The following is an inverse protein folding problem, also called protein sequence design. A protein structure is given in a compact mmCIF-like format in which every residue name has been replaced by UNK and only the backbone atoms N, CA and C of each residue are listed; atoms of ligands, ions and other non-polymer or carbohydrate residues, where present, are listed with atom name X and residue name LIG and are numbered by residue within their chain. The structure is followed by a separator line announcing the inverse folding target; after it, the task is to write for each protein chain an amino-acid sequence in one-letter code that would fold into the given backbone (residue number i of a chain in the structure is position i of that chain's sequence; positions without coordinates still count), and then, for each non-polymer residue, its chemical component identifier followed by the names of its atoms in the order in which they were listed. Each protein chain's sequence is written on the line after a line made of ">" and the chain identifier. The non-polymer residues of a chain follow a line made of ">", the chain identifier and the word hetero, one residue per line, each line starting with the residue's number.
data_IF_875174217407
#
_entry.id   IF_875174217407
#
_cell.length_a   1.000
_cell.length_b   1.000
_cell.length_c   1.000
_cell.angle_alpha   90.00
_cell.angle_beta   90.00
_cell.angle_gamma   90.00
#
_symmetry.space_group_name_H-M   'P 1'
#
loop_
_entity.id
_entity.type
_entity.pdbx_description
1 polymer ?
#
# COMPACT_ATOMS: atom_id res chain seq x y z
N UNK A 1 46.01 -20.21 -29.31
CA UNK A 1 45.18 -19.02 -29.37
C UNK A 1 43.35 -19.30 -29.64
N UNK A 2 42.97 -19.51 -28.46
CA UNK A 2 41.59 -20.02 -28.41
C UNK A 2 40.70 -18.66 -28.24
N UNK A 3 39.64 -17.77 -29.16
CA UNK A 3 39.28 -16.61 -29.36
C UNK A 3 38.66 -16.92 -28.61
N UNK A 4 38.30 -16.31 -26.96
CA UNK A 4 36.73 -16.02 -26.51
C UNK A 4 35.85 -15.17 -27.68
N UNK A 5 34.78 -15.87 -27.62
CA UNK A 5 33.40 -15.16 -28.33
C UNK A 5 32.57 -14.25 -27.67
N UNK A 6 32.74 -13.00 -27.78
CA UNK A 6 32.35 -12.15 -27.51
C UNK A 6 30.93 -12.11 -27.23
N UNK A 7 30.14 -12.33 -25.74
CA UNK A 7 28.82 -12.53 -25.56
C UNK A 7 28.14 -11.29 -25.80
N UNK A 8 28.06 -10.49 -26.50
CA UNK A 8 27.74 -9.06 -27.33
C UNK A 8 26.13 -8.96 -27.63
N UNK A 9 25.45 -10.29 -28.33
CA UNK A 9 24.11 -9.92 -28.93
C UNK A 9 23.43 -11.03 -28.48
N UNK A 10 23.43 -11.86 -27.43
CA UNK A 10 22.10 -12.61 -27.26
C UNK A 10 21.44 -12.11 -26.18
N UNK A 11 20.60 -11.13 -26.70
CA UNK A 11 19.78 -10.51 -25.33
C UNK A 11 19.12 -9.03 -25.63
N UNK A 12 17.13 -9.35 -25.76
CA UNK A 12 16.43 -8.59 -25.77
C UNK A 12 17.20 -6.56 -25.95
N UNK A 13 17.44 -6.15 -26.28
CA UNK A 13 18.02 -4.39 -26.40
C UNK A 13 17.38 -3.51 -25.64
N UNK A 14 15.86 -3.76 -25.04
CA UNK A 14 15.36 -2.94 -24.36
C UNK A 14 14.29 -3.46 -23.23
N UNK A 15 13.70 -2.95 -21.91
CA UNK A 15 12.99 -3.05 -20.96
C UNK A 15 12.10 -2.31 -21.12
N UNK A 16 10.51 -2.56 -21.05
CA UNK A 16 9.75 -1.64 -20.73
C UNK A 16 9.33 -1.40 -19.47
N UNK A 17 9.39 -0.74 -18.68
CA UNK A 17 8.94 -0.92 -16.91
C UNK A 17 8.11 -0.24 -17.28
N UNK A 18 7.28 -0.88 -15.98
CA UNK A 18 5.85 -0.22 -15.65
C UNK A 18 5.41 0.84 -15.72
N UNK A 19 6.26 2.12 -15.74
CA UNK A 19 5.68 3.06 -16.18
C UNK A 19 6.03 3.52 -17.62
N UNK A 20 6.11 2.48 -17.97
CA UNK A 20 6.21 2.92 -19.90
C UNK A 20 7.66 3.67 -20.20
N UNK A 21 8.12 3.65 -19.02
CA UNK A 21 9.98 4.07 -19.40
C UNK A 21 10.40 3.07 -20.21
N UNK A 22 11.00 2.86 -21.03
CA UNK A 22 11.87 2.05 -22.04
C UNK A 22 13.44 2.55 -21.42
N UNK A 23 14.23 1.32 -21.06
CA UNK A 23 15.27 1.30 -20.66
C UNK A 23 16.34 0.52 -21.45
N UNK A 24 17.61 0.42 -21.37
CA UNK A 24 18.48 -0.18 -22.26
C UNK A 24 18.51 -1.76 -21.16
N UNK A 25 18.12 -2.61 -21.83
CA UNK A 25 18.78 -4.46 -21.00
C UNK A 25 19.73 -4.23 -20.34
N UNK A 26 20.00 -4.94 -19.07
CA UNK A 26 21.27 -5.18 -18.22
C UNK A 26 20.92 -6.43 -17.40
N UNK A 27 21.87 -7.51 -17.88
CA UNK A 27 21.98 -8.97 -17.18
C UNK A 27 22.22 -8.23 -15.71
N UNK A 28 23.23 -7.52 -15.56
CA UNK A 28 23.53 -7.27 -14.15
C UNK A 28 22.13 -7.06 -13.13
N UNK A 29 21.22 -6.63 -13.69
CA UNK A 29 20.19 -6.18 -12.70
C UNK A 29 19.28 -7.65 -12.37
N UNK A 30 19.54 -8.39 -13.66
CA UNK A 30 18.95 -9.70 -13.28
C UNK A 30 19.60 -10.31 -12.08
N UNK A 31 20.86 -10.76 -12.37
CA UNK A 31 21.92 -11.08 -11.05
C UNK A 31 22.23 -10.62 -10.21
N UNK A 32 21.94 -9.52 -9.72
CA UNK A 32 21.92 -8.68 -8.42
C UNK A 32 20.40 -8.96 -8.14
N UNK A 33 19.38 -8.83 -8.58
CA UNK A 33 18.11 -9.36 -8.14
C UNK A 33 18.15 -10.90 -7.43
N UNK A 34 18.47 -11.94 -8.14
CA UNK A 34 18.70 -13.13 -7.61
C UNK A 34 19.73 -13.65 -6.71
N UNK A 35 21.15 -12.70 -6.77
CA UNK A 35 21.59 -13.04 -5.65
C UNK A 35 21.13 -12.24 -4.46
N UNK A 36 20.38 -11.08 -4.10
CA UNK A 36 19.32 -10.42 -3.12
C UNK A 36 18.48 -12.07 -2.56
N UNK A 37 18.00 -12.57 -3.72
CA UNK A 37 16.97 -13.33 -3.47
C UNK A 37 17.62 -15.09 -2.22
N UNK A 38 18.66 -14.98 -2.84
CA UNK A 38 19.60 -16.19 -2.31
C UNK A 38 19.96 -15.69 -0.88
N UNK A 39 20.94 -14.56 -0.64
CA UNK A 39 20.98 -13.78 0.68
C UNK A 39 19.71 -14.10 1.40
N UNK A 40 18.49 -13.36 0.93
CA UNK A 40 17.12 -13.41 1.92
C UNK A 40 16.48 -14.68 2.48
N UNK A 41 17.21 -16.17 1.93
CA UNK A 41 17.04 -17.14 2.78
C UNK A 41 18.33 -17.76 3.33
N UNK A 42 19.31 -17.04 3.57
CA UNK A 42 21.07 -17.50 3.96
C UNK A 42 21.93 -18.39 3.52
N UNK A 43 21.48 -18.40 1.92
CA UNK A 43 22.19 -18.90 0.85
C UNK A 43 23.06 -17.97 0.23
N UNK A 44 24.73 -18.75 0.68
CA UNK A 44 25.47 -17.44 -0.27
C UNK A 44 26.40 -18.39 -1.66
N UNK A 45 26.16 -18.34 -3.08
CA UNK A 45 26.70 -18.49 -3.71
C UNK A 45 26.86 -16.95 -4.52
N UNK A 46 28.29 -16.89 -5.14
CA UNK A 46 28.55 -16.06 -5.92
C UNK A 46 28.54 -16.32 -7.38
N UNK A 47 28.37 -17.80 -7.91
CA UNK A 47 28.37 -18.25 -9.25
C UNK A 47 27.07 -19.01 -10.10
N UNK A 48 26.57 -19.14 -8.71
CA UNK A 48 24.72 -19.34 -9.40
C UNK A 48 24.20 -18.07 -9.58
N UNK A 49 23.84 -17.13 -8.64
CA UNK A 49 23.40 -15.86 -9.88
C UNK A 49 24.04 -15.62 -10.77
N UNK A 50 25.22 -15.77 -11.26
CA UNK A 50 25.41 -15.08 -12.58
C UNK A 50 24.73 -16.30 -13.96
N UNK A 51 25.09 -17.33 -13.20
CA UNK A 51 24.72 -18.60 -14.13
C UNK A 51 23.17 -18.54 -14.53
N UNK A 52 22.10 -18.28 -13.10
CA UNK A 52 20.84 -18.25 -13.79
C UNK A 52 20.65 -17.12 -14.07
N UNK A 53 20.95 -16.12 -14.04
CA UNK A 53 20.93 -14.83 -14.87
C UNK A 53 21.27 -15.24 -16.28
N UNK A 54 22.30 -15.63 -16.79
CA UNK A 54 22.64 -16.15 -18.25
C UNK A 54 21.45 -16.90 -18.76
N UNK A 55 21.35 -18.27 -17.68
CA UNK A 55 20.01 -19.16 -18.59
C UNK A 55 18.84 -18.07 -18.74
N UNK A 56 18.54 -17.10 -18.10
CA UNK A 56 16.81 -16.32 -18.02
C UNK A 56 17.29 -15.74 -19.59
N UNK A 57 18.93 -14.77 -19.52
CA UNK A 57 18.92 -13.89 -20.57
C UNK A 57 19.08 -14.75 -22.07
N UNK A 58 19.95 -16.36 -21.85
CA UNK A 58 19.54 -16.86 -23.24
C UNK A 58 17.59 -17.60 -23.26
N UNK A 59 17.01 -17.58 -21.98
CA UNK A 59 15.71 -18.32 -22.28
C UNK A 59 14.94 -16.95 -23.19
N UNK A 60 15.31 -15.06 -22.65
CA UNK A 60 14.91 -14.47 -23.28
C UNK A 60 14.83 -13.98 -25.14
N UNK A 61 16.27 -14.26 -25.29
CA UNK A 61 16.74 -14.64 -26.70
C UNK A 61 16.26 -15.61 -27.66
N UNK A 62 15.90 -16.67 -26.77
CA UNK A 62 15.12 -18.07 -27.43
C UNK A 62 13.59 -17.68 -28.20
N UNK A 63 12.99 -16.45 -27.25
CA UNK A 63 11.95 -16.50 -27.24
C UNK A 63 11.25 -15.18 -27.60
N UNK A 64 12.19 -14.10 -28.25
CA UNK A 64 12.32 -13.00 -28.47
C UNK A 64 13.02 -12.32 -29.56
N UNK A 65 14.26 -12.60 -29.67
CA UNK A 65 15.61 -12.36 -30.49
C UNK A 65 15.92 -11.33 -29.61
N UNK A 66 17.09 -10.48 -30.68
CA UNK A 66 17.59 -9.62 -30.49
C UNK A 66 17.42 -7.93 -30.37
N UNK A 67 15.88 -8.24 -31.00
CA UNK A 67 15.76 -6.44 -31.60
C UNK A 67 14.09 -6.54 -31.24
N UNK A 68 14.17 -6.81 -29.76
CA UNK A 68 12.97 -6.60 -28.96
C UNK A 68 12.72 -5.82 -27.76
N UNK A 69 11.65 -5.32 -27.68
CA UNK A 69 11.66 -4.64 -26.61
C UNK A 69 10.36 -5.33 -25.50
N UNK A 70 10.52 -5.80 -24.25
CA UNK A 70 10.67 -7.05 -23.56
C UNK A 70 9.33 -6.06 -22.31
N UNK A 71 8.41 -6.22 -21.56
CA UNK A 71 7.92 -6.31 -20.85
C UNK A 71 9.00 -6.37 -19.42
N UNK A 72 8.92 -5.61 -18.42
CA UNK A 72 9.51 -6.16 -16.84
C UNK A 72 9.25 -6.70 -16.53
N UNK A 73 7.61 -7.47 -16.29
CA UNK A 73 6.89 -8.83 -15.84
C UNK A 73 7.45 -9.77 -16.39
N UNK A 74 7.62 -9.70 -18.03
CA UNK A 74 8.00 -11.02 -19.07
C UNK A 74 9.49 -11.47 -17.86
N UNK A 75 10.29 -10.70 -17.81
CA UNK A 75 11.63 -10.66 -17.21
C UNK A 75 11.65 -11.61 -15.65
N UNK A 76 10.87 -10.99 -14.80
CA UNK A 76 10.60 -11.40 -13.86
C UNK A 76 9.99 -12.73 -13.39
N UNK A 77 8.73 -12.82 -14.51
CA UNK A 77 8.10 -14.56 -14.55
C UNK A 77 9.06 -15.42 -15.30
N UNK A 78 10.20 -15.14 -16.08
CA UNK A 78 11.04 -15.94 -16.63
C UNK A 78 12.32 -16.51 -15.32
N UNK A 79 12.31 -15.41 -14.17
CA UNK A 79 13.54 -15.41 -13.31
C UNK A 79 12.57 -16.53 -12.33
N UNK A 80 11.43 -16.31 -12.14
CA UNK A 80 10.66 -17.43 -10.72
C UNK A 80 10.93 -18.98 -11.44
N UNK A 81 10.31 -18.86 -13.46
CA UNK A 81 10.43 -20.27 -13.65
C UNK A 81 11.83 -21.09 -13.45
N UNK A 82 12.58 -20.01 -14.20
CA UNK A 82 14.23 -20.65 -13.79
C UNK A 82 15.02 -21.10 -12.23
N UNK A 83 14.18 -20.31 -11.42
CA UNK A 83 14.69 -20.58 -10.21
C UNK A 83 13.79 -21.83 -9.77
N UNK A 84 12.16 -21.87 -9.89
CA UNK A 84 11.65 -23.02 -9.39
C UNK A 84 12.64 -24.45 -10.66
N UNK A 85 12.78 -24.46 -11.63
CA UNK A 85 12.90 -25.52 -12.88
C UNK A 85 14.36 -25.57 -12.35
N UNK A 86 15.40 -25.36 -11.44
CA UNK A 86 16.64 -25.48 -11.21
C UNK A 86 16.74 -26.05 -10.01
N UNK A 87 15.35 -26.06 -8.65
CA UNK A 87 15.26 -26.57 -7.86
C UNK A 87 15.51 -25.63 -6.52
N UNK A 88 15.55 -24.41 -7.15
CA UNK A 88 15.94 -23.34 -6.17
C UNK A 88 14.37 -22.47 -5.66
N UNK A 89 13.40 -23.25 -5.04
CA UNK A 89 12.08 -23.23 -5.00
C UNK A 89 11.68 -22.45 -3.85
N UNK A 90 13.12 -22.35 -2.63
CA UNK A 90 12.64 -21.65 -1.64
C UNK A 90 13.15 -19.51 -1.82
N UNK A 91 14.40 -19.92 -2.82
CA UNK A 91 14.79 -18.64 -3.46
C UNK A 91 14.23 -17.46 -4.53
N UNK A 92 12.99 -18.85 -5.00
CA UNK A 92 11.71 -18.41 -6.13
C UNK A 92 10.69 -17.52 -5.19
N UNK A 93 10.46 -18.34 -3.55
CA UNK A 93 9.18 -17.71 -2.97
C UNK A 93 10.23 -16.47 -2.57
N UNK A 94 11.38 -16.22 -1.71
CA UNK A 94 11.69 -15.18 -2.00
C UNK A 94 12.12 -13.94 -2.72
N UNK A 95 12.44 -14.45 -4.09
CA UNK A 95 12.29 -13.10 -5.06
C UNK A 95 10.84 -12.98 -5.27
N UNK A 96 9.82 -13.50 -5.17
CA UNK A 96 8.68 -12.90 -5.16
C UNK A 96 7.87 -11.94 -4.17
N UNK A 97 8.19 -12.42 -3.13
CA UNK A 97 8.34 -11.33 -1.35
C UNK A 97 8.54 -10.31 -2.08
N UNK A 98 10.08 -10.30 -1.71
CA UNK A 98 10.95 -9.26 -2.05
C UNK A 98 10.77 -8.69 -3.50
N UNK A 99 9.98 -8.54 -4.43
CA UNK A 99 9.44 -7.68 -5.61
C UNK A 99 8.42 -7.48 -5.03
N UNK A 100 7.19 -8.02 -4.69
CA UNK A 100 5.72 -7.56 -4.04
C UNK A 100 6.01 -6.43 -2.76
N UNK A 101 7.20 -6.51 -1.52
CA UNK A 101 7.35 -5.58 -1.04
C UNK A 101 7.85 -4.29 -1.60
N UNK A 102 8.62 -4.14 -3.10
CA UNK A 102 9.10 -3.50 -3.52
C UNK A 102 8.03 -2.45 -4.11
N UNK A 103 6.93 -3.15 -4.61
CA UNK A 103 5.91 -3.12 -5.58
C UNK A 103 5.21 -2.23 -4.67
N UNK A 104 4.90 -2.77 -3.51
CA UNK A 104 4.23 -1.99 -2.12
C UNK A 104 4.58 -0.84 -1.96
N UNK A 105 6.00 -0.55 -1.79
CA UNK A 105 6.91 0.70 -1.29
C UNK A 105 6.70 1.32 -2.33
N UNK A 106 7.02 1.28 -3.96
CA UNK A 106 6.47 1.93 -4.68
C UNK A 106 4.86 2.75 -5.10
N UNK A 107 4.23 1.50 -4.34
CA UNK A 107 2.80 2.31 -4.50
C UNK A 107 2.56 2.70 -2.84
N UNK A 108 3.35 2.41 -2.18
CA UNK A 108 3.32 3.42 -0.86
C UNK A 108 3.30 4.47 -1.39
N UNK A 109 5.17 4.80 -2.09
CA UNK A 109 5.81 5.92 -2.74
C UNK A 109 5.01 7.06 -3.53
N UNK A 110 3.96 6.51 -4.70
CA UNK A 110 2.87 6.85 -5.45
C UNK A 110 1.85 6.89 -4.88
N UNK A 111 0.90 6.83 -3.63
CA UNK A 111 0.46 7.37 -2.42
C UNK A 111 1.03 7.80 -1.08
N UNK A 112 2.19 8.27 -1.48
CA UNK A 112 2.62 9.98 -1.19
C UNK A 112 1.65 11.05 -1.89
N UNK A 113 0.47 10.66 -1.95
CA UNK A 113 -0.78 11.35 -2.00
C UNK A 113 0.03 12.53 -1.92
N UNK A 114 -0.13 13.48 -2.95
CA UNK A 114 1.25 14.39 -3.00
C UNK A 114 0.04 15.43 -2.18
N UNK A 115 0.37 15.55 -1.06
CA UNK A 115 -0.37 16.24 -0.03
C UNK A 115 -0.52 17.69 -0.16
N UNK A 116 0.24 18.00 -1.26
CA UNK A 116 0.36 19.74 -1.67
C UNK A 116 -0.48 19.61 -2.29
N UNK A 117 -0.67 18.69 -3.26
CA UNK A 117 -1.83 18.44 -4.05
C UNK A 117 -3.54 18.83 -3.67
N UNK A 118 -3.37 17.70 -2.16
CA UNK A 118 -5.01 17.51 -1.37
C UNK A 118 -5.11 18.90 -0.89
N UNK A 119 -3.67 19.38 -0.29
CA UNK A 119 -4.34 20.89 0.39
C UNK A 119 -4.62 21.97 -0.76
N UNK A 120 -4.23 22.15 -1.87
CA UNK A 120 -4.41 22.55 -2.68
C UNK A 120 -6.22 22.55 -3.52
N UNK A 121 -6.80 21.15 -3.79
CA UNK A 121 -7.66 20.73 -4.25
C UNK A 121 -8.85 21.31 -2.91
N UNK A 122 -8.78 21.26 -2.07
CA UNK A 122 -9.31 21.35 -0.57
C UNK A 122 -9.57 22.89 -0.38
N UNK A 123 -8.37 23.28 -0.76
CA UNK A 123 -8.48 25.30 -0.53
C UNK A 123 -9.64 26.05 -1.84
N UNK A 124 -9.06 25.41 -3.04
CA UNK A 124 -9.51 25.51 -4.11
C UNK A 124 -11.33 24.86 -4.56
N UNK A 125 -12.03 24.14 -3.44
CA UNK A 125 -12.74 23.22 -3.56
C UNK A 125 -13.10 22.63 -5.02
N UNK A 126 -12.22 21.96 -5.38
CA UNK A 126 -11.50 21.02 -6.43
C UNK A 126 -12.98 19.93 -7.09
N UNK A 127 -12.56 19.03 -5.65
CA UNK A 127 -12.62 17.75 -5.02
C UNK A 127 -14.37 17.81 -4.64
N UNK A 128 -15.45 16.96 -5.47
CA UNK A 128 -16.60 16.72 -4.73
C UNK A 128 -16.64 15.85 -3.22
N UNK A 129 -15.41 15.62 -2.66
CA UNK A 129 -14.86 14.37 -1.79
C UNK A 129 -15.02 15.69 -0.30
N UNK A 130 -14.43 16.73 -0.47
CA UNK A 130 -14.71 17.94 0.21
C UNK A 130 -16.09 18.30 1.13
N UNK A 131 -17.16 17.82 0.06
CA UNK A 131 -18.73 17.78 0.07
C UNK A 131 -19.37 16.28 0.68
N UNK A 132 -18.35 14.96 0.88
CA UNK A 132 -18.61 13.69 0.95
C UNK A 132 -19.10 13.51 2.35
N UNK A 133 -19.04 15.06 3.39
CA UNK A 133 -19.42 14.48 5.00
C UNK A 133 -20.23 15.73 4.84
N UNK A 134 -21.74 15.72 5.04
CA UNK A 134 -22.71 17.10 5.48
C UNK A 134 -22.18 17.55 6.55
N UNK A 135 -21.84 16.97 7.55
CA UNK A 135 -21.12 17.33 9.08
C UNK A 135 -20.30 18.35 9.33
N UNK A 136 -19.65 18.41 7.65
CA UNK A 136 -17.99 19.11 7.52
C UNK A 136 -17.98 20.28 6.92
N UNK A 137 -17.79 21.04 7.46
CA UNK A 137 -17.85 22.89 6.79
C UNK A 137 -16.33 23.31 6.46
N UNK A 138 -15.71 23.91 5.41
CA UNK A 138 -14.46 23.90 5.20
C UNK A 138 -14.16 25.22 6.09
N UNK A 139 -13.48 24.45 6.52
CA UNK A 139 -12.49 25.08 7.82
C UNK A 139 -10.89 24.42 8.04
N UNK A 140 -10.20 25.20 8.70
CA UNK A 140 -8.98 24.09 9.27
C UNK A 140 -8.80 22.70 9.61
N UNK A 141 -9.78 22.79 10.43
CA UNK A 141 -10.33 21.29 11.15
C UNK A 141 -10.67 20.36 9.89
N UNK A 142 -11.69 20.69 9.32
CA UNK A 142 -11.82 20.18 7.91
C UNK A 142 -10.41 19.44 6.68
N UNK A 143 -9.77 20.74 6.73
CA UNK A 143 -8.47 20.34 5.52
C UNK A 143 -7.79 19.06 6.41
N UNK A 144 -7.22 19.23 7.77
CA UNK A 144 -6.66 18.30 8.34
C UNK A 144 -7.47 17.19 8.09
N UNK A 145 -8.62 16.66 8.58
CA UNK A 145 -9.81 15.51 8.09
C UNK A 145 -9.67 15.11 7.00
N UNK A 146 -9.74 16.27 5.76
CA UNK A 146 -9.85 15.71 4.17
C UNK A 146 -8.82 15.41 3.89
N UNK A 147 -7.34 15.70 4.50
CA UNK A 147 -5.93 15.10 4.17
C UNK A 147 -5.35 14.07 4.66
N UNK A 148 -5.85 13.81 6.61
CA UNK A 148 -5.67 12.38 7.38
C UNK A 148 -6.43 11.30 6.32
N UNK A 149 -8.10 11.67 6.08
CA UNK A 149 -8.65 11.31 5.52
C UNK A 149 -8.31 10.40 4.20
N UNK A 150 -7.67 11.02 3.26
CA UNK A 150 -7.60 10.70 1.64
C UNK A 150 -6.19 9.95 2.06
N UNK A 151 -5.68 9.71 3.17
CA UNK A 151 -4.05 9.08 3.76
C UNK A 151 -4.94 7.92 4.11
N UNK A 152 -5.95 8.02 4.36
CA UNK A 152 -6.76 6.54 5.45
C UNK A 152 -7.49 5.82 4.50
N UNK A 153 -7.83 6.46 3.60
CA UNK A 153 -8.67 5.62 2.36
C UNK A 153 -7.99 4.97 1.56
N UNK A 154 -7.12 5.86 1.00
CA UNK A 154 -5.76 4.81 0.07
C UNK A 154 -5.20 3.86 0.74
N UNK A 155 -5.07 3.69 2.61
CA UNK A 155 -4.22 2.70 3.34
C UNK A 155 -5.41 1.50 3.08
N UNK A 156 -6.76 1.67 3.42
CA UNK A 156 -7.61 1.33 3.69
C UNK A 156 -7.84 0.07 2.16
N UNK A 157 -8.12 0.88 1.23
CA UNK A 157 -8.45 0.25 -0.64
C UNK A 157 -7.18 -0.56 -0.60
N UNK A 158 -5.82 -0.10 -0.21
CA UNK A 158 -4.83 -1.20 -1.17
C UNK A 158 -4.49 -2.16 0.13
N UNK A 159 -4.45 -1.84 1.47
CA UNK A 159 -4.11 -2.67 2.53
C UNK A 159 -4.89 -3.71 3.19
N UNK A 160 -6.56 -3.54 3.51
CA UNK A 160 -7.47 -3.74 4.32
C UNK A 160 -8.14 -4.74 2.84
N UNK A 161 -8.52 -3.97 1.89
CA UNK A 161 -9.62 -5.03 1.02
C UNK A 161 -8.77 -5.76 0.05
N UNK A 162 -9.35 -7.07 -0.37
CA UNK A 162 -9.07 -7.54 -1.34
C UNK A 162 -8.83 -6.75 -2.97
N UNK A 163 -7.80 -6.78 -3.47
CA UNK A 163 -7.81 -6.01 -5.25
C UNK A 163 -8.93 -5.85 -5.79
N UNK A 164 -9.86 -7.00 -6.18
CA UNK A 164 -11.21 -7.03 -6.56
C UNK A 164 -12.59 -6.20 -5.74
N UNK A 165 -12.53 -5.71 -4.71
CA UNK A 165 -13.12 -4.90 -4.01
C UNK A 165 -12.41 -3.42 -4.23
N UNK A 166 -11.56 -3.36 -3.70
CA UNK A 166 -10.67 -2.14 -4.53
C UNK A 166 -11.19 -1.58 -5.97
N UNK A 167 -10.91 -2.35 -6.74
CA UNK A 167 -11.48 -2.23 -8.01
C UNK A 167 -12.94 -1.83 -8.55
N UNK A 168 -13.87 -2.65 -7.91
CA UNK A 168 -15.06 -2.41 -8.10
C UNK A 168 -15.36 -0.93 -7.45
N UNK A 169 -14.78 -0.66 -6.43
CA UNK A 169 -14.68 0.48 -5.47
C UNK A 169 -14.30 1.78 -6.45
N UNK A 170 -13.38 1.68 -7.26
CA UNK A 170 -12.72 2.41 -8.16
C UNK A 170 -13.30 2.93 -9.65
N UNK A 171 -13.93 1.78 -9.95
CA UNK A 171 -14.77 1.63 -11.27
C UNK A 171 -16.36 2.15 -11.09
N UNK A 172 -16.59 2.41 -9.74
CA UNK A 172 -17.90 2.89 -9.46
C UNK A 172 -19.05 1.75 -9.62
N UNK A 173 -18.26 0.51 -9.19
CA UNK A 173 -19.69 -0.66 -9.06
C UNK A 173 -20.11 -0.68 -8.43
N UNK A 174 -19.23 -0.02 -7.02
CA UNK A 174 -19.85 -0.33 -5.94
C UNK A 174 -19.06 1.27 -5.35
N UNK A 175 -20.01 1.44 -3.84
CA UNK A 175 -19.49 2.69 -3.12
C UNK A 175 -19.41 2.18 -1.81
N UNK A 176 -18.40 2.67 -0.94
CA UNK A 176 -17.46 1.78 0.00
C UNK A 176 -17.58 3.36 1.17
N UNK A 177 -18.60 3.22 1.86
CA UNK A 177 -19.07 4.73 2.77
C UNK A 177 -18.17 4.60 3.75
N UNK A 178 -17.29 6.27 4.44
CA UNK A 178 -16.43 6.18 5.25
C UNK A 178 -15.25 5.55 4.81
N UNK A 179 -14.70 5.22 3.89
CA UNK A 179 -13.55 4.46 3.41
C UNK A 179 -12.36 5.12 4.34
N UNK A 180 -11.96 6.45 4.85
CA UNK A 180 -10.90 7.18 5.57
C UNK A 180 -11.21 6.31 7.19
N UNK A 181 -12.29 5.84 7.65
CA UNK A 181 -12.29 5.33 8.88
C UNK A 181 -12.19 3.65 8.78
N UNK A 182 -11.95 3.17 7.80
CA UNK A 182 -11.91 1.37 7.11
C UNK A 182 -11.20 0.80 8.40
N UNK A 183 -11.14 1.29 9.76
CA UNK A 183 -10.11 0.64 10.55
C UNK A 183 -11.06 0.85 11.95
N UNK A 184 -12.35 1.82 11.69
CA UNK A 184 -12.99 2.40 12.85
C UNK A 184 -14.49 1.56 12.43
N UNK A 185 -15.52 1.44 13.50
CA UNK A 185 -16.91 0.80 13.55
C UNK A 185 -17.21 2.10 12.94
N UNK A 186 -18.35 2.09 12.55
CA UNK A 186 -19.33 3.10 11.50
C UNK A 186 -20.18 4.22 12.77
N UNK A 187 -21.04 3.19 13.12
CA UNK A 187 -21.56 4.03 14.50
C UNK A 187 -21.69 3.36 15.66
N UNK A 188 -22.51 4.06 16.83
CA UNK A 188 -22.37 2.77 17.74
C UNK A 188 -23.59 3.70 18.88
N UNK A 189 -24.59 3.10 19.13
CA UNK A 189 -25.49 3.56 20.21
C UNK A 189 -25.12 3.27 21.67
N UNK A 190 -25.14 4.79 22.53
CA UNK A 190 -24.30 4.31 23.65
C UNK A 190 -25.35 4.04 24.90
N UNK A 191 -24.90 3.45 25.99
CA UNK A 191 -26.08 3.59 26.87
C UNK A 191 -25.97 4.70 28.32
N UNK A 192 -27.01 5.53 28.22
CA UNK A 192 -26.54 6.76 29.05
C UNK A 192 -26.74 6.66 30.46
N UNK A 193 -27.67 4.82 30.71
CA UNK A 193 -28.12 4.33 32.30
C UNK A 193 -26.06 4.10 32.90
N UNK A 194 -25.31 3.35 31.35
CA UNK A 194 -24.13 3.04 32.08
C UNK A 194 -23.35 4.23 32.36
N UNK A 195 -23.34 5.24 31.60
CA UNK A 195 -22.85 6.43 32.02
C UNK A 195 -23.17 7.25 33.26
N UNK A 196 -24.43 7.09 33.74
CA UNK A 196 -25.28 7.51 34.86
C UNK A 196 -24.35 6.74 36.17
N UNK A 197 -24.37 5.50 36.05
CA UNK A 197 -24.24 4.24 36.91
C UNK A 197 -22.62 4.08 37.14
N UNK A 198 -21.76 4.42 36.33
CA UNK A 198 -20.22 4.02 36.09
C UNK A 198 -19.35 5.53 36.10
N UNK A 199 -19.93 6.35 35.54
CA UNK A 199 -19.50 7.96 35.60
C UNK A 199 -18.97 7.85 34.15
N UNK A 200 -17.62 8.87 33.94
CA UNK A 200 -17.05 8.81 32.80
C UNK A 200 -15.10 8.37 33.32
N UNK A 201 -15.01 7.70 32.06
CA UNK A 201 -13.01 6.91 32.85
C UNK A 201 -12.96 5.73 31.77
N UNK A 202 -12.07 5.01 32.56
CA UNK A 202 -12.03 3.73 32.22
C UNK A 202 -10.42 3.33 31.35
N UNK A 203 -10.24 4.76 31.10
CA UNK A 203 -8.47 4.67 30.52
C UNK A 203 -7.73 4.86 31.22
N UNK A 204 -6.38 4.15 31.42
CA UNK A 204 -4.98 4.46 32.29
C UNK A 204 -4.36 5.66 31.73
N UNK A 205 -3.99 6.42 32.60
CA UNK A 205 -3.75 7.27 32.43
C UNK A 205 -4.18 9.26 32.55
N UNK A 206 -5.64 8.71 32.18
CA UNK A 206 -6.35 10.03 31.98
C UNK A 206 -7.29 10.02 33.41
N UNK A 207 -7.63 11.15 33.35
CA UNK A 207 -8.52 11.73 33.88
C UNK A 207 -10.06 11.50 34.00
N UNK A 208 -10.53 10.59 34.97
CA UNK A 208 -11.83 10.05 35.20
C UNK A 208 -12.58 10.26 36.08
N UNK A 209 -13.81 10.55 36.01
CA UNK A 209 -15.15 10.97 36.90
C UNK A 209 -15.86 9.99 37.19
N UNK A 210 -16.16 9.44 38.10
CA UNK A 210 -17.23 8.74 38.63
C UNK A 210 -18.66 9.22 38.50
N UNK A 211 -19.77 8.12 39.12
CA UNK A 211 -21.15 8.57 38.76
C UNK A 211 -21.33 9.90 39.64
N UNK A 212 -22.16 11.07 38.66
CA UNK A 212 -22.49 12.05 38.78
C UNK A 212 -23.48 12.55 39.71
N UNK A 213 -23.40 13.48 40.71
CA UNK A 213 -24.45 13.46 41.41
C UNK A 213 -25.13 14.54 41.86
N UNK A 214 -25.52 15.42 40.62
CA UNK A 214 -25.96 16.41 40.18
C UNK A 214 -26.13 16.81 38.79
N UNK A 215 -27.04 17.05 37.94
CA UNK A 215 -27.60 16.76 36.96
C UNK A 215 -26.55 18.14 36.00
N UNK A 216 -25.93 18.75 36.88
CA UNK A 216 -25.09 19.78 35.87
C UNK A 216 -24.02 18.61 36.09
N UNK A 217 -23.29 18.02 36.62
CA UNK A 217 -22.06 17.11 36.54
C UNK A 217 -22.55 15.91 35.62
N UNK A 218 -23.43 15.36 35.62
CA UNK A 218 -23.97 14.73 34.25
C UNK A 218 -23.93 15.14 33.05
N UNK A 219 -24.21 16.34 32.71
CA UNK A 219 -24.21 16.94 31.65
C UNK A 219 -23.03 17.02 30.92
N UNK A 220 -22.42 17.63 31.98
CA UNK A 220 -20.44 18.08 31.55
C UNK A 220 -20.29 16.58 31.14
N UNK A 221 -20.55 15.40 31.96
CA UNK A 221 -20.32 14.10 31.57
C UNK A 221 -20.31 13.67 30.06
N UNK A 222 -21.55 14.02 29.92
CA UNK A 222 -22.26 13.51 28.31
C UNK A 222 -21.69 14.38 27.33
N UNK A 223 -21.23 15.62 27.89
CA UNK A 223 -20.48 16.39 26.65
C UNK A 223 -18.92 15.83 26.75
N UNK A 224 -18.49 15.88 27.18
CA UNK A 224 -16.91 14.95 27.52
C UNK A 224 -17.03 13.72 26.84
N UNK A 225 -18.22 12.62 27.13
CA UNK A 225 -18.62 11.75 26.47
C UNK A 225 -18.41 11.60 24.94
N UNK A 226 -19.47 12.37 24.43
CA UNK A 226 -19.58 12.79 22.94
C UNK A 226 -18.13 13.00 22.72
N UNK A 227 -17.72 14.22 22.83
CA UNK A 227 -16.99 14.73 22.53
C UNK A 227 -15.27 13.55 22.42
N UNK A 228 -15.02 13.00 23.10
CA UNK A 228 -14.00 11.98 23.40
C UNK A 228 -14.78 10.73 22.24
N UNK A 229 -15.49 10.26 22.13
CA UNK A 229 -16.35 8.96 21.23
C UNK A 229 -16.09 9.44 19.68
N UNK A 230 -16.35 11.07 19.49
CA UNK A 230 -16.64 11.87 18.22
C UNK A 230 -15.64 11.60 16.70
N UNK A 231 -14.37 10.33 17.60
CA UNK A 231 -12.89 10.16 16.62
C UNK A 231 -12.98 8.90 16.70
N UNK A 232 -13.63 8.30 17.15
CA UNK A 232 -13.39 6.72 17.35
C UNK A 232 -14.36 6.04 16.59
N UNK A 233 -15.46 6.85 15.42
CA UNK A 233 -16.27 5.80 14.86
C UNK A 233 -16.23 6.80 13.85
N UNK A 234 -16.83 6.86 12.67
CA UNK A 234 -17.09 7.05 11.50
C UNK A 234 -17.90 8.38 11.23
N UNK A 235 -19.04 7.80 11.72
CA UNK A 235 -20.89 8.21 12.07
C UNK A 235 -21.59 8.63 13.29
N UNK A 236 -22.43 8.46 13.48
CA UNK A 236 -23.47 8.97 14.59
C UNK A 236 -23.15 7.79 15.63
N UNK A 237 -23.56 9.18 16.92
CA UNK A 237 -23.15 8.54 18.40
C UNK A 237 -24.20 8.91 19.04
#
# INVERSE_FOLDING_TARGET
>A
MSKSLDVGILSPQKVQKRDGRIVPFDRKRIERAIYKAFQAVGETSQTIPDELSQVVTNQLFEKFGTNTTVDIEIIQDLVEETLIQYGYSKVSKAYILYRRKRQEAREALQAAVDVEKIVQEYLQKADWRTQENSNTTYSYPGLVLHTAGSVMAHYTLNRIYPDEVRDAHINADIHIHDLSYGITAYCAGWSLEELIREGFGGVKDKVAAGPAKHLSALTGQMVNFLGTMQMEFAGAQ
#
